data_IF_360894601686
#
_entry.id   IF_360894601686
#
_cell.length_a   1.000
_cell.length_b   1.000
_cell.length_c   1.000
_cell.angle_alpha   90.00
_cell.angle_beta   90.00
_cell.angle_gamma   90.00
#
_symmetry.space_group_name_H-M   'P 1'
#
loop_
_entity.id
_entity.type
_entity.pdbx_description
1 polymer ?
#
# COMPACT_ATOMS: atom_id res chain seq x y z
N UNK A 1 28.01 -19.60 18.79
CA UNK A 1 27.70 -19.11 19.43
C UNK A 1 27.64 -18.02 19.08
N UNK A 2 26.48 -16.91 19.54
CA UNK A 2 26.39 -15.37 19.23
C UNK A 2 27.40 -14.85 17.95
N UNK A 3 26.92 -13.42 17.35
CA UNK A 3 25.37 -13.10 17.06
C UNK A 3 25.36 -12.96 15.91
N UNK A 4 24.20 -13.08 15.59
CA UNK A 4 23.61 -12.49 13.70
C UNK A 4 23.87 -10.65 14.21
N UNK A 5 25.28 -9.96 13.57
CA UNK A 5 24.79 -8.96 13.81
C UNK A 5 23.79 -7.51 13.31
N UNK A 6 23.46 -6.35 14.06
CA UNK A 6 22.78 -5.43 14.38
C UNK A 6 22.40 -4.81 13.36
N UNK A 7 22.00 -4.79 12.36
CA UNK A 7 22.07 -4.15 10.97
C UNK A 7 21.93 -2.73 11.85
N UNK A 8 22.39 -1.82 12.46
CA UNK A 8 22.28 -0.53 12.73
C UNK A 8 22.24 0.34 10.73
N UNK A 9 21.16 1.04 10.73
CA UNK A 9 20.93 1.71 9.82
C UNK A 9 21.22 3.42 10.11
N UNK A 10 22.91 3.20 9.27
CA UNK A 10 23.84 4.59 9.79
C UNK A 10 22.55 5.48 9.21
N UNK A 11 22.67 6.65 9.31
CA UNK A 11 21.41 7.61 8.55
C UNK A 11 23.09 8.26 7.94
N UNK A 12 22.49 8.46 6.33
CA UNK A 12 23.18 8.46 5.70
C UNK A 12 23.28 10.24 5.97
N UNK A 13 24.84 10.62 6.06
CA UNK A 13 25.52 11.94 6.32
C UNK A 13 24.94 12.73 4.84
N UNK A 14 24.40 13.75 4.74
CA UNK A 14 24.27 14.65 3.87
C UNK A 14 25.40 15.42 3.84
N UNK A 15 25.96 15.47 2.56
CA UNK A 15 27.41 16.67 2.73
C UNK A 15 26.93 17.63 2.79
N UNK A 16 27.93 18.48 3.10
CA UNK A 16 27.74 20.16 3.14
C UNK A 16 26.92 20.97 2.45
N UNK A 17 27.82 20.34 0.99
CA UNK A 17 27.51 20.84 -0.62
C UNK A 17 26.28 20.51 -0.89
N UNK A 18 25.18 19.44 -0.47
CA UNK A 18 24.02 19.05 -0.74
C UNK A 18 23.14 19.66 0.31
N UNK A 19 23.75 20.14 1.62
CA UNK A 19 22.63 20.94 2.81
C UNK A 19 22.72 22.51 2.41
N UNK A 20 23.41 23.23 1.91
CA UNK A 20 23.58 24.14 1.16
C UNK A 20 22.79 24.33 0.23
N UNK A 21 23.37 23.43 -0.75
CA UNK A 21 21.93 23.55 -1.71
C UNK A 21 20.67 23.38 -1.65
N UNK A 22 19.98 22.14 -0.49
CA UNK A 22 18.71 22.04 0.17
C UNK A 22 18.02 23.34 0.40
N UNK A 23 19.10 24.38 1.52
CA UNK A 23 18.77 25.21 1.95
C UNK A 23 18.59 26.26 1.07
N UNK A 24 19.47 26.61 -0.11
CA UNK A 24 19.70 27.57 -1.15
C UNK A 24 18.16 27.37 -2.10
N UNK A 25 17.52 26.28 -2.31
CA UNK A 25 16.53 25.92 -2.68
C UNK A 25 15.15 25.87 -1.75
N UNK A 26 15.52 25.73 -0.39
CA UNK A 26 13.97 26.07 0.12
C UNK A 26 13.97 27.04 0.70
N UNK A 27 14.86 28.26 -0.15
CA UNK A 27 14.44 30.09 0.09
C UNK A 27 13.54 30.24 -1.56
N UNK A 28 13.63 29.12 -2.21
CA UNK A 28 12.78 29.68 -3.78
C UNK A 28 11.08 28.62 -3.44
N UNK A 29 11.16 27.67 -2.46
CA UNK A 29 10.34 26.96 -2.34
C UNK A 29 8.81 27.18 -1.32
N UNK A 30 8.76 28.27 -1.35
CA UNK A 30 7.91 28.76 0.40
C UNK A 30 6.17 28.19 -0.29
N UNK A 31 5.82 27.97 -1.11
CA UNK A 31 4.77 27.37 -1.41
C UNK A 31 3.27 29.03 -1.92
N UNK A 32 2.50 28.96 -2.17
CA UNK A 32 1.87 30.13 -2.16
C UNK A 32 1.82 30.21 -0.80
N UNK A 33 1.61 31.71 -0.40
CA UNK A 33 1.48 32.26 1.32
C UNK A 33 0.18 33.03 0.92
N UNK A 34 -0.51 33.38 0.05
CA UNK A 34 -1.51 34.20 -0.18
C UNK A 34 -2.97 33.30 -0.08
N UNK A 35 -4.34 33.57 -0.03
CA UNK A 35 -5.43 33.23 -0.25
C UNK A 35 -5.34 32.95 -1.38
N UNK A 36 -5.75 33.94 -2.32
CA UNK A 36 -5.32 34.01 -3.80
C UNK A 36 -4.44 32.84 -4.28
N UNK A 37 -3.41 32.99 -4.25
CA UNK A 37 -2.42 31.51 -4.42
C UNK A 37 -2.54 30.49 -3.81
N UNK A 38 -2.99 29.99 -2.91
CA UNK A 38 -3.69 28.82 -2.20
C UNK A 38 -4.69 28.14 -3.14
N UNK A 39 -5.94 29.52 -3.21
CA UNK A 39 -6.86 29.01 -4.09
C UNK A 39 -6.64 28.34 -5.45
N UNK A 40 -5.66 29.35 -6.19
CA UNK A 40 -5.24 29.48 -7.68
C UNK A 40 -4.43 27.80 -7.66
N UNK A 41 -3.58 27.16 -6.37
CA UNK A 41 -3.04 26.09 -6.14
C UNK A 41 -4.08 24.75 -6.10
N UNK A 42 -5.40 25.38 -4.91
CA UNK A 42 -6.20 24.26 -4.82
C UNK A 42 -6.81 23.82 -6.32
N UNK A 43 -7.21 24.90 -6.96
CA UNK A 43 -7.64 24.40 -8.46
C UNK A 43 -6.81 23.85 -9.13
N UNK A 44 -5.35 23.77 -9.24
CA UNK A 44 -5.01 22.73 -10.00
C UNK A 44 -4.74 21.21 -9.40
N UNK A 45 -4.78 21.01 -8.20
CA UNK A 45 -5.86 19.56 -7.45
C UNK A 45 -6.85 19.28 -7.95
N UNK A 46 -7.95 20.15 -8.38
CA UNK A 46 -9.65 19.79 -8.92
C UNK A 46 -9.11 19.88 -10.39
N UNK A 47 -7.94 19.86 -11.19
CA UNK A 47 -8.12 20.48 -12.81
C UNK A 47 -7.52 18.89 -12.99
N UNK A 48 -6.65 18.09 -12.41
CA UNK A 48 -6.26 16.85 -12.79
C UNK A 48 -6.85 15.51 -11.62
N UNK A 49 -6.95 16.10 -10.56
CA UNK A 49 -7.22 14.94 -9.47
C UNK A 49 -6.62 14.15 -9.26
N UNK A 50 -5.18 14.26 -9.91
CA UNK A 50 -4.29 13.72 -9.35
C UNK A 50 -3.43 13.80 -7.90
N UNK A 51 -3.69 14.88 -7.27
CA UNK A 51 -2.74 15.75 -6.22
C UNK A 51 -3.60 16.49 -5.40
N UNK A 52 -4.93 16.27 -4.79
CA UNK A 52 -6.29 16.42 -4.07
C UNK A 52 -6.40 15.58 -2.80
N UNK A 53 -7.32 16.06 -1.79
CA UNK A 53 -7.80 15.07 -1.06
C UNK A 53 -8.74 14.43 -1.46
N UNK A 54 -9.58 15.17 -2.13
CA UNK A 54 -10.62 14.42 -3.52
C UNK A 54 -10.56 13.19 -4.18
N UNK A 55 -10.61 12.37 -3.64
CA UNK A 55 -10.42 11.40 -4.87
C UNK A 55 -11.43 11.05 -5.96
N UNK A 56 -12.58 11.31 -5.82
CA UNK A 56 -13.32 11.75 -7.03
C UNK A 56 -13.67 13.02 -7.38
N UNK A 57 -13.72 13.00 -8.72
CA UNK A 57 -14.10 14.29 -9.55
C UNK A 57 -15.18 14.32 -9.34
N UNK A 58 -16.12 15.41 -9.90
CA UNK A 58 -17.41 15.89 -10.39
C UNK A 58 -17.78 15.20 -11.14
N UNK A 59 -17.35 14.51 -12.18
CA UNK A 59 -16.83 13.85 -13.07
C UNK A 59 -16.72 12.19 -13.26
N UNK A 60 -16.55 12.09 -12.10
CA UNK A 60 -16.04 10.57 -12.02
C UNK A 60 -17.48 9.64 -11.81
N UNK A 61 -17.35 8.45 -12.38
CA UNK A 61 -18.68 7.49 -11.48
C UNK A 61 -18.00 7.13 -10.54
N UNK A 62 -18.94 7.05 -9.54
CA UNK A 62 -18.65 6.92 -7.84
C UNK A 62 -19.31 5.35 -7.70
N UNK A 63 -20.02 4.91 -8.27
CA UNK A 63 -20.10 3.38 -8.32
C UNK A 63 -19.41 2.59 -8.91
N UNK A 64 -18.81 3.07 -9.77
CA UNK A 64 -17.40 2.09 -10.22
C UNK A 64 -16.32 2.38 -9.59
N UNK A 65 -15.90 3.76 -8.45
CA UNK A 65 -14.96 3.32 -7.47
C UNK A 65 -15.18 2.66 -6.45
N UNK A 66 -16.48 2.55 -6.16
CA UNK A 66 -17.03 1.90 -4.93
C UNK A 66 -17.01 0.23 -5.46
N UNK A 67 -17.17 0.27 -6.66
CA UNK A 67 -17.26 -1.36 -7.08
C UNK A 67 -15.47 -1.54 -7.05
N UNK A 68 -14.66 -0.82 -7.29
CA UNK A 68 -12.99 -0.84 -7.01
C UNK A 68 -12.59 -0.77 -5.86
N UNK A 69 -13.14 -0.57 -4.83
CA UNK A 69 -12.76 -0.31 -3.47
C UNK A 69 -13.50 -1.78 -2.89
N UNK A 70 -14.33 -2.19 -3.10
CA UNK A 70 -15.14 -3.61 -3.09
C UNK A 70 -14.27 -4.37 -3.03
N UNK A 71 -13.86 -4.70 -4.23
CA UNK A 71 -13.11 -5.70 -4.62
C UNK A 71 -11.51 -5.79 -4.12
N UNK A 72 -11.25 -4.70 -3.92
CA UNK A 72 -9.87 -4.41 -2.97
C UNK A 72 -10.26 -5.09 -1.54
N UNK A 73 -11.04 -4.75 -1.16
CA UNK A 73 -11.57 -5.31 0.03
C UNK A 73 -11.98 -7.19 0.42
N UNK A 74 -12.47 -7.09 -0.76
CA UNK A 74 -12.69 -8.73 -0.68
C UNK A 74 -11.61 -9.28 -1.01
N UNK A 75 -10.68 -9.12 -1.56
CA UNK A 75 -9.51 -9.35 -2.10
C UNK A 75 -8.42 -9.41 -0.80
N UNK A 76 -8.29 -8.32 -0.03
CA UNK A 76 -7.27 -8.31 0.44
C UNK A 76 -7.53 -8.53 1.88
N UNK A 77 -8.74 -8.94 2.49
CA UNK A 77 -9.69 -8.70 3.61
C UNK A 77 -8.83 -8.46 4.57
N UNK A 78 -9.21 -6.80 4.73
CA UNK A 78 -8.28 -6.25 5.59
C UNK A 78 -8.74 -5.99 7.12
N UNK A 79 -7.88 -6.53 7.91
CA UNK A 79 -8.56 -6.55 9.52
C UNK A 79 -7.95 -5.24 10.29
N UNK A 80 -8.82 -4.85 11.21
CA UNK A 80 -8.32 -3.53 11.67
C UNK A 80 -8.30 -2.19 10.96
N UNK A 81 -8.07 -1.42 11.64
CA UNK A 81 -7.43 -0.02 11.55
C UNK A 81 -6.51 0.26 10.07
N UNK A 82 -5.66 -0.31 10.58
CA UNK A 82 -4.75 -0.38 9.83
C UNK A 82 -4.47 -0.51 8.59
N UNK A 83 -4.92 -2.08 8.36
CA UNK A 83 -5.03 -2.73 7.20
C UNK A 83 -5.97 -1.53 6.32
N UNK A 84 -7.13 -1.35 6.57
CA UNK A 84 -8.22 -0.67 5.80
C UNK A 84 -7.81 0.71 5.23
N UNK A 85 -6.97 1.13 6.05
CA UNK A 85 -6.04 2.67 5.32
C UNK A 85 -5.61 2.37 4.53
N UNK A 86 -4.94 1.05 4.17
CA UNK A 86 -3.79 0.84 3.60
C UNK A 86 -4.59 0.19 1.99
N UNK A 87 -5.47 -0.34 2.06
CA UNK A 87 -6.48 -0.99 0.86
C UNK A 87 -6.94 0.27 0.52
N UNK A 88 -7.77 1.41 1.26
CA UNK A 88 -8.38 1.76 0.91
C UNK A 88 -7.26 2.87 -0.20
N UNK A 89 -6.35 3.31 0.72
CA UNK A 89 -5.30 3.90 0.24
C UNK A 89 -4.97 3.49 -0.55
N UNK A 90 -4.91 2.03 -1.54
CA UNK A 90 -3.96 1.64 -2.52
C UNK A 90 -5.39 1.77 -3.73
N UNK A 91 -6.69 1.55 -3.22
CA UNK A 91 -7.88 1.67 -4.12
C UNK A 91 -8.06 3.10 -4.82
N UNK A 92 -7.48 4.11 -3.74
CA UNK A 92 -7.12 5.80 -4.22
C UNK A 92 -6.28 6.02 -5.50
N UNK A 93 -5.03 5.15 -4.96
CA UNK A 93 -3.96 5.58 -6.35
C UNK A 93 -4.10 4.72 -7.70
N UNK A 94 -4.87 3.39 -7.10
CA UNK A 94 -5.31 2.77 -8.55
C UNK A 94 -6.39 3.80 -9.56
N UNK A 95 -7.33 4.25 -8.39
CA UNK A 95 -8.04 5.41 -9.36
C UNK A 95 -7.73 6.70 -9.94
N UNK A 96 -6.60 7.16 -9.42
CA UNK A 96 -5.46 7.96 -9.73
C UNK A 96 -5.12 7.60 -10.97
N UNK A 97 -4.71 6.47 -11.08
CA UNK A 97 -4.04 6.38 -12.17
C UNK A 97 -4.52 6.12 -13.32
N UNK A 98 -5.38 5.27 -13.12
CA UNK A 98 -6.74 5.27 -14.59
C UNK A 98 -7.14 6.27 -14.81
N UNK A 99 -6.73 7.60 -14.49
CA UNK A 99 -6.96 8.77 -15.27
C UNK A 99 -6.06 9.61 -16.15
N UNK A 100 -5.02 8.78 -15.58
CA UNK A 100 -3.55 9.64 -16.53
C UNK A 100 -3.70 9.48 -18.36
N UNK A 101 -4.02 8.15 -18.28
CA UNK A 101 -3.82 8.24 -19.75
C UNK A 101 -4.97 8.63 -20.68
N UNK A 102 -6.19 8.80 -19.88
CA UNK A 102 -7.74 10.46 -20.31
C UNK A 102 -6.92 11.31 -20.28
N UNK A 103 -5.93 12.02 -19.30
CA UNK A 103 -5.57 13.56 -19.29
C UNK A 103 -4.25 13.25 -20.17
N UNK A 104 -3.77 12.63 -20.32
CA UNK A 104 -2.53 12.69 -21.76
C UNK A 104 -3.38 12.63 -22.87
N UNK A 105 -4.28 11.87 -23.44
CA UNK A 105 -5.10 11.99 -24.21
C UNK A 105 -6.01 13.64 -24.84
N UNK A 106 -6.83 13.74 -23.52
CA UNK A 106 -6.95 15.28 -23.42
C UNK A 106 -6.04 16.44 -24.06
N UNK A 107 -5.02 16.41 -23.68
CA UNK A 107 -3.95 17.25 -23.63
C UNK A 107 -3.57 17.00 -25.80
N UNK A 108 -3.45 15.63 -25.83
CA UNK A 108 -2.93 15.57 -27.56
C UNK A 108 -4.33 15.85 -28.20
N UNK A 109 -5.46 15.45 -28.01
CA UNK A 109 -7.09 16.19 -28.47
C UNK A 109 -6.99 17.66 -28.30
N UNK A 110 -6.45 18.69 -27.33
CA UNK A 110 -6.90 19.90 -27.63
C UNK A 110 -5.36 20.50 -28.39
N UNK A 111 -4.18 19.80 -29.13
CA UNK A 111 -2.95 20.28 -29.86
C UNK A 111 -3.61 19.81 -30.80
N UNK A 112 -4.24 19.12 -31.12
CA UNK A 112 -4.79 18.55 -32.75
C UNK A 112 -6.08 19.57 -33.03
N UNK A 113 -6.84 20.06 -31.95
CA UNK A 113 -7.81 21.33 -32.11
C UNK A 113 -6.73 22.94 -32.48
N UNK A 114 -5.75 22.53 -31.82
CA UNK A 114 -5.08 23.99 -31.81
C UNK A 114 -4.44 24.48 -33.06
N UNK A 115 -3.42 23.18 -33.46
CA UNK A 115 -3.03 23.38 -34.55
C UNK A 115 -3.20 22.90 -35.45
N UNK A 116 -4.89 22.51 -35.68
CA UNK A 116 -5.11 21.92 -37.24
C UNK A 116 -4.51 22.64 -38.54
N UNK A 117 -5.04 23.55 -38.16
CA UNK A 117 -4.93 24.52 -39.80
C UNK A 117 -3.18 25.28 -39.45
N UNK A 118 -2.25 24.55 -38.75
CA UNK A 118 -0.83 25.60 -38.19
C UNK A 118 -0.36 24.70 -39.48
N UNK A 119 -0.50 23.50 -40.40
CA UNK A 119 0.45 22.91 -41.40
C UNK A 119 -0.05 22.74 -42.24
N UNK A 120 -1.16 23.47 -42.97
CA UNK A 120 -1.76 23.41 -44.16
C UNK A 120 -1.27 23.48 -45.37
N UNK A 121 -0.08 24.52 -45.14
CA UNK A 121 1.20 24.30 -46.23
C UNK A 121 1.63 23.17 -46.54
N UNK A 122 1.61 21.99 -45.88
CA UNK A 122 2.60 20.35 -46.22
C UNK A 122 2.05 19.61 -46.64
N UNK A 123 2.27 18.59 -47.12
CA UNK A 123 1.66 17.51 -47.72
C UNK A 123 0.96 16.79 -46.36
N UNK A 124 -0.51 16.52 -46.86
CA UNK A 124 -1.36 15.61 -46.34
C UNK A 124 -1.17 14.72 -45.23
N UNK A 125 0.08 14.14 -46.18
CA UNK A 125 0.43 12.95 -45.22
C UNK A 125 1.30 13.69 -44.04
N UNK A 126 1.74 14.32 -44.58
CA UNK A 126 3.07 14.90 -42.79
C UNK A 126 1.88 15.91 -42.15
N UNK A 127 1.00 16.07 -41.96
CA UNK A 127 0.01 16.80 -41.06
C UNK A 127 0.13 16.39 -39.75
N UNK A 128 -0.30 15.38 -39.42
CA UNK A 128 -0.90 14.25 -38.01
C UNK A 128 0.54 14.35 -37.62
N UNK A 129 1.71 13.52 -37.78
CA UNK A 129 2.92 13.69 -36.89
C UNK A 129 3.66 15.50 -36.56
N UNK A 130 3.26 16.12 -37.26
CA UNK A 130 3.91 17.73 -37.60
C UNK A 130 2.77 18.34 -35.95
N UNK A 131 1.44 18.11 -36.11
CA UNK A 131 0.65 18.41 -35.37
C UNK A 131 0.83 17.64 -33.50
N UNK A 132 1.42 16.43 -34.17
CA UNK A 132 1.69 15.82 -32.76
C UNK A 132 2.94 16.12 -32.11
N UNK A 133 3.65 16.39 -33.01
CA UNK A 133 5.47 16.78 -32.52
C UNK A 133 4.95 18.11 -31.76
N UNK A 134 4.25 19.30 -32.19
CA UNK A 134 3.98 20.89 -32.08
C UNK A 134 3.26 20.65 -30.86
N UNK A 135 2.05 19.92 -30.84
CA UNK A 135 1.54 19.40 -29.73
C UNK A 135 2.69 19.08 -28.13
N UNK A 136 3.79 17.95 -28.51
CA UNK A 136 4.27 17.63 -27.58
C UNK A 136 4.99 18.42 -27.05
N UNK A 137 5.70 19.68 -28.06
CA UNK A 137 6.55 20.56 -27.64
C UNK A 137 5.60 21.51 -27.22
N UNK A 138 4.44 22.07 -27.40
CA UNK A 138 3.79 23.17 -26.76
C UNK A 138 3.46 22.73 -25.09
N UNK A 139 3.23 21.40 -25.30
CA UNK A 139 2.75 20.70 -23.57
C UNK A 139 3.49 19.78 -22.95
N UNK A 140 4.53 20.11 -23.45
CA UNK A 140 5.69 19.03 -22.78
C UNK A 140 5.57 19.46 -21.36
N UNK A 141 5.76 20.36 -20.75
CA UNK A 141 6.08 20.35 -18.83
C UNK A 141 4.40 19.79 -18.77
N UNK A 142 3.02 19.46 -19.07
CA UNK A 142 1.52 19.25 -18.60
C UNK A 142 2.11 17.47 -18.91
N UNK A 143 2.88 17.09 -19.93
CA UNK A 143 2.96 15.82 -20.35
C UNK A 143 3.73 15.28 -19.25
N UNK A 144 4.89 16.02 -19.19
CA UNK A 144 5.75 15.35 -17.83
C UNK A 144 5.34 15.06 -16.69
N UNK A 145 5.15 16.51 -16.57
CA UNK A 145 4.12 16.78 -14.87
C UNK A 145 3.27 15.31 -14.52
N UNK A 146 2.58 14.75 -15.95
CA UNK A 146 1.68 13.17 -15.23
C UNK A 146 2.24 12.23 -15.58
N UNK A 147 3.37 11.75 -16.33
CA UNK A 147 4.45 10.76 -16.15
C UNK A 147 5.26 10.89 -14.87
N UNK A 148 5.17 12.06 -14.48
CA UNK A 148 5.61 12.43 -12.63
C UNK A 148 4.88 12.17 -11.86
N UNK A 149 3.47 12.43 -11.95
CA UNK A 149 2.41 11.87 -11.17
C UNK A 149 2.51 10.21 -11.13
N UNK A 150 2.25 9.87 -12.74
CA UNK A 150 2.37 8.36 -12.47
C UNK A 150 3.00 7.70 -11.80
N UNK A 151 4.65 7.76 -12.09
CA UNK A 151 5.46 7.28 -11.36
C UNK A 151 5.53 7.23 -9.81
N UNK A 152 5.44 8.70 -8.98
CA UNK A 152 5.04 8.66 -7.55
C UNK A 152 3.66 7.72 -7.42
N UNK A 153 2.46 7.93 -8.30
CA UNK A 153 1.62 6.86 -7.55
C UNK A 153 1.87 5.56 -7.69
N UNK A 154 2.35 5.08 -8.71
CA UNK A 154 2.54 4.05 -9.23
C UNK A 154 3.72 3.41 -7.59
N UNK A 155 4.71 3.58 -7.31
CA UNK A 155 5.64 3.49 -6.68
C UNK A 155 4.99 3.53 -4.99
N UNK A 156 4.07 4.77 -4.26
CA UNK A 156 3.24 4.68 -3.15
C UNK A 156 2.45 3.78 -3.45
N UNK A 157 1.47 3.50 -4.44
CA UNK A 157 0.98 1.61 -4.05
C UNK A 157 1.42 0.89 -4.04
N UNK A 158 2.95 0.85 -4.45
CA UNK A 158 3.86 -0.68 -4.32
C UNK A 158 4.03 -0.52 -2.71
N UNK A 159 4.63 0.52 -2.46
CA UNK A 159 4.99 0.63 -1.27
C UNK A 159 3.96 0.17 -0.09
N UNK A 160 2.63 0.72 -0.07
CA UNK A 160 1.52 0.77 0.51
C UNK A 160 1.07 -1.01 0.22
N UNK A 161 1.21 -1.08 -0.86
CA UNK A 161 0.83 -2.90 -0.88
C UNK A 161 2.11 -3.52 -0.21
N UNK A 162 3.21 -3.32 -0.40
CA UNK A 162 4.11 -3.93 0.40
C UNK A 162 4.06 -4.29 1.90
N UNK A 163 3.96 -3.06 2.49
CA UNK A 163 2.99 -2.96 3.83
C UNK A 163 2.05 -3.27 4.74
N UNK A 164 0.89 -3.78 3.56
CA UNK A 164 0.12 -4.09 4.16
C UNK A 164 0.05 -5.66 3.80
N UNK A 165 0.87 -6.72 3.07
CA UNK A 165 1.34 -7.79 3.26
C UNK A 165 2.23 -7.88 4.11
N UNK A 166 3.25 -7.62 5.04
CA UNK A 166 3.89 -7.45 5.93
C UNK A 166 2.99 -7.45 7.26
N UNK A 167 2.09 -6.40 7.24
CA UNK A 167 1.24 -6.58 8.45
C UNK A 167 0.22 -7.78 8.24
N UNK A 168 -0.16 -8.51 7.45
CA UNK A 168 -0.78 -9.21 7.41
C UNK A 168 -0.40 -10.93 7.31
N UNK A 169 1.15 -11.03 7.33
CA UNK A 169 1.67 -11.81 7.60
C UNK A 169 2.48 -12.18 8.94
N UNK A 170 2.65 -10.44 9.61
CA UNK A 170 2.65 -10.42 10.94
C UNK A 170 1.19 -11.06 11.89
N UNK A 171 0.33 -11.07 11.49
CA UNK A 171 -0.77 -11.07 12.21
C UNK A 171 -1.29 -12.40 12.10
N UNK A 172 -1.08 -13.28 10.47
CA UNK A 172 -0.97 -14.38 10.46
C UNK A 172 -0.43 -15.34 11.33
N UNK A 173 1.38 -14.75 11.53
CA UNK A 173 2.21 -15.51 12.40
C UNK A 173 1.64 -15.38 13.87
N UNK A 174 1.34 -14.16 14.34
CA UNK A 174 1.03 -14.32 15.56
C UNK A 174 -0.63 -14.90 15.91
N UNK A 175 -1.24 -15.36 14.65
CA UNK A 175 -2.26 -16.10 14.84
C UNK A 175 -2.10 -17.37 15.10
N UNK A 176 -0.95 -18.11 14.26
CA UNK A 176 0.01 -19.37 14.66
C UNK A 176 0.08 -19.95 15.77
N UNK A 177 1.18 -18.73 16.12
CA UNK A 177 1.95 -18.86 17.34
C UNK A 177 0.68 -19.22 18.84
N UNK A 178 0.00 -18.16 18.57
CA UNK A 178 -1.33 -18.36 19.45
C UNK A 178 -2.28 -19.35 19.43
N UNK A 179 -2.03 -20.18 18.47
CA UNK A 179 -2.93 -21.51 18.11
C UNK A 179 -2.49 -22.60 18.16
N UNK A 180 -0.48 -22.14 18.23
CA UNK A 180 0.03 -22.88 18.80
C UNK A 180 0.13 -23.40 20.27
N UNK A 181 0.21 -22.40 21.02
CA UNK A 181 -0.06 -22.73 22.77
C UNK A 181 -1.39 -22.90 22.96
N UNK A 182 -2.63 -22.75 22.53
CA UNK A 182 -3.65 -22.80 22.80
C UNK A 182 -3.70 -24.36 22.51
N UNK A 183 -3.28 -24.76 21.64
CA UNK A 183 -3.14 -26.42 21.34
C UNK A 183 -2.29 -26.83 22.05
N UNK A 184 -0.89 -26.75 22.70
CA UNK A 184 -0.33 -27.28 23.95
C UNK A 184 -1.22 -27.24 24.99
N UNK A 185 -1.83 -26.17 25.29
CA UNK A 185 -2.66 -26.20 26.90
C UNK A 185 -3.67 -27.09 26.68
N UNK A 186 -4.35 -27.27 25.60
CA UNK A 186 -5.50 -27.86 25.37
C UNK A 186 -5.20 -29.19 25.37
N UNK A 187 -4.04 -29.99 24.99
CA UNK A 187 -3.67 -31.29 24.56
C UNK A 187 -3.56 -32.08 26.23
N UNK A 188 -2.62 -31.00 27.14
CA UNK A 188 -2.21 -31.14 28.33
C UNK A 188 -3.54 -30.97 28.94
N UNK A 189 -4.72 -30.22 29.17
CA UNK A 189 -5.53 -30.81 30.12
C UNK A 189 -6.63 -31.63 29.08
N UNK A 190 -6.56 -32.07 28.16
CA UNK A 190 -6.94 -33.45 27.23
C UNK A 190 -6.22 -34.87 28.36
N UNK A 191 -5.06 -34.76 28.32
CA UNK A 191 -4.01 -35.83 28.72
C UNK A 191 -4.48 -35.96 30.79
N UNK A 192 -4.53 -34.77 31.24
CA UNK A 192 -4.92 -34.83 32.99
C UNK A 192 -6.80 -35.18 32.82
N UNK A 193 -7.08 -35.30 31.88
CA UNK A 193 -8.71 -35.17 32.00
C UNK A 193 -9.48 -34.62 32.45
N UNK A 194 -8.76 -32.66 32.49
CA UNK A 194 -9.75 -31.89 33.17
C UNK A 194 -10.59 -30.65 32.11
N UNK A 195 -11.15 -30.06 32.48
CA UNK A 195 -11.78 -29.34 31.34
C UNK A 195 -10.80 -27.95 30.95
N UNK A 196 -11.00 -27.82 29.14
CA UNK A 196 -10.33 -26.83 29.04
C UNK A 196 -11.24 -25.99 28.65
N UNK A 197 -11.09 -24.55 28.75
CA UNK A 197 -11.88 -23.34 28.00
C UNK A 197 -10.52 -22.42 27.67
N UNK A 198 -11.05 -21.91 26.33
CA UNK A 198 -9.87 -21.10 25.60
C UNK A 198 -9.90 -19.69 26.08
N UNK A 199 -11.20 -19.23 26.51
CA UNK A 199 -11.15 -17.83 26.57
C UNK A 199 -10.58 -17.63 27.77
N UNK A 200 -11.18 -18.50 29.21
CA UNK A 200 -9.88 -18.98 30.70
C UNK A 200 -8.70 -19.01 30.48
N UNK A 201 -8.08 -19.34 29.35
CA UNK A 201 -6.74 -19.03 29.07
C UNK A 201 -6.04 -18.24 28.04
N UNK A 202 -7.33 -17.34 27.77
CA UNK A 202 -6.67 -15.95 27.14
C UNK A 202 -6.41 -15.83 25.66
N UNK A 203 -7.36 -16.94 25.28
CA UNK A 203 -7.30 -16.93 23.62
C UNK A 203 -8.74 -17.05 23.18
N UNK A 204 -8.53 -15.88 22.01
CA UNK A 204 -10.05 -16.15 21.25
C UNK A 204 -10.72 -17.26 20.30
N UNK A 205 -9.72 -18.35 20.83
CA UNK A 205 -10.43 -19.66 19.56
C UNK A 205 -11.08 -20.64 20.26
N UNK A 206 -12.08 -20.73 19.20
CA UNK A 206 -12.74 -22.41 19.34
C UNK A 206 -11.96 -23.37 19.80
N UNK A 207 -12.67 -24.32 20.41
CA UNK A 207 -11.84 -25.47 20.44
C UNK A 207 -11.94 -26.49 19.60
N UNK A 208 -13.31 -26.00 18.83
CA UNK A 208 -13.12 -26.98 17.10
C UNK A 208 -12.10 -26.30 16.13
N UNK A 209 -11.38 -24.55 16.56
CA UNK A 209 -10.40 -24.42 15.75
C UNK A 209 -8.95 -24.67 16.23
N UNK A 210 -8.91 -25.41 17.57
CA UNK A 210 -7.87 -25.85 17.97
C UNK A 210 -7.73 -27.20 18.03
N UNK A 211 -8.60 -27.94 17.43
CA UNK A 211 -8.60 -29.24 16.89
C UNK A 211 -8.15 -29.24 15.49
N UNK A 212 -8.98 -28.67 14.62
CA UNK A 212 -8.82 -28.57 13.21
C UNK A 212 -7.22 -27.84 12.97
N UNK A 213 -6.68 -27.21 13.47
CA UNK A 213 -5.49 -27.06 13.97
C UNK A 213 -4.31 -28.19 14.23
N UNK A 214 -4.75 -29.18 14.99
CA UNK A 214 -4.12 -30.08 15.22
C UNK A 214 -4.28 -31.14 14.46
N UNK A 215 -5.37 -31.06 13.85
CA UNK A 215 -5.36 -31.98 12.51
C UNK A 215 -4.39 -31.70 11.61
N UNK A 216 -3.77 -30.97 11.09
CA UNK A 216 -2.36 -30.30 10.25
C UNK A 216 -1.13 -30.74 10.68
N UNK A 217 -1.09 -30.66 12.28
CA UNK A 217 0.12 -31.21 13.26
C UNK A 217 0.64 -32.38 12.93
N UNK A 218 1.65 -32.31 12.52
CA UNK A 218 2.35 -33.42 12.47
C UNK A 218 2.27 -34.73 13.90
N UNK A 219 2.03 -36.04 13.88
CA UNK A 219 2.22 -36.60 15.07
C UNK A 219 2.92 -36.25 16.22
N UNK A 220 4.83 -36.26 15.34
CA UNK A 220 5.55 -36.13 16.06
C UNK A 220 6.04 -35.02 16.55
N UNK A 221 5.01 -34.06 16.69
CA UNK A 221 4.77 -32.59 17.45
C UNK A 221 3.86 -32.97 18.52
N UNK A 222 2.54 -33.66 17.96
CA UNK A 222 2.00 -33.80 19.58
C UNK A 222 2.74 -34.78 20.43
N UNK A 223 3.10 -35.87 20.26
CA UNK A 223 3.78 -36.68 21.24
C UNK A 223 5.01 -35.68 21.56
N UNK A 224 5.66 -34.68 21.02
CA UNK A 224 6.23 -33.71 21.85
C UNK A 224 6.23 -33.18 22.98
N UNK A 225 4.75 -32.66 22.48
CA UNK A 225 3.79 -31.75 23.73
C UNK A 225 3.58 -32.47 24.72
N UNK A 226 2.79 -33.68 24.66
CA UNK A 226 2.54 -34.77 25.47
C UNK A 226 3.62 -35.07 26.49
N UNK A 227 4.98 -35.41 26.18
CA UNK A 227 5.49 -36.07 26.83
C UNK A 227 6.62 -35.32 27.64
N UNK A 228 6.75 -33.51 27.25
CA UNK A 228 7.82 -32.96 27.54
C UNK A 228 7.01 -32.40 29.18
N UNK A 229 6.27 -32.66 29.09
CA UNK A 229 5.72 -32.85 31.15
C UNK A 229 5.54 -33.56 31.82
N UNK A 230 6.22 -35.29 31.27
CA UNK A 230 6.69 -35.90 31.83
C UNK A 230 8.21 -36.19 32.53
N UNK A 231 9.24 -34.95 31.87
CA UNK A 231 10.51 -34.58 32.22
C UNK A 231 10.42 -33.75 33.61
N UNK A 232 9.53 -32.94 33.65
CA UNK A 232 9.88 -31.71 34.71
C UNK A 232 8.81 -32.25 35.83
N UNK A 233 8.41 -33.26 36.18
CA UNK A 233 7.64 -34.05 37.26
C UNK A 233 9.16 -35.29 37.97
N UNK A 234 10.66 -34.98 36.98
CA UNK A 234 10.91 -36.22 37.83
C UNK A 234 12.37 -35.47 38.11
N UNK A 235 12.52 -34.09 37.62
CA UNK A 235 13.85 -33.15 37.85
C UNK A 235 13.10 -32.66 39.11
N UNK A 236 12.25 -32.33 39.59
CA UNK A 236 11.86 -31.31 40.95
C UNK A 236 11.35 -32.46 42.30
N UNK A 237 11.86 -33.97 42.24
CA UNK A 237 11.67 -34.67 43.09
C UNK A 237 12.77 -35.68 43.54
N UNK A 238 14.17 -34.38 43.55
CA UNK A 238 15.65 -35.08 44.15
C UNK A 238 16.14 -34.01 44.48
#
# INVERSE_FOLDING_TARGET
>A
MTSRSELETTPSVISPAQLAANRANAQFSTGPKTETGKAKSSLNAVKTGLTGRTVLLPSDDAAEYERLLHAYEKELAPTGQLESDLVQSTAEMTWRLKRIPALEMAIFAKGHIEFASSFDQYDPSLRPGMIELQTFTTYEKQLRNLQLQEARLARRREKEMTELRKLQAERKRKEVEALDQAARRYLISKKNNTSFDAAANGFDFSVAEIERYLERCPPAWIERVLSTQSRNFTRGAA
#
